data_IF_935038925635
#
_entry.id   IF_935038925635
#
_cell.length_a   1.000
_cell.length_b   1.000
_cell.length_c   1.000
_cell.angle_alpha   90.00
_cell.angle_beta   90.00
_cell.angle_gamma   90.00
#
_symmetry.space_group_name_H-M   'P 1'
#
loop_
_entity.id
_entity.type
_entity.pdbx_description
1 polymer ?
#
# COMPACT_ATOMS: atom_id res chain seq x y z
N UNK A 1 -19.88 11.30 -45.77
CA UNK A 1 -20.33 10.70 -43.87
C UNK A 1 -19.06 10.00 -43.65
N UNK A 2 -18.10 10.56 -43.32
CA UNK A 2 -17.04 9.72 -42.70
C UNK A 2 -15.94 11.04 -41.75
N UNK A 3 -16.51 11.69 -41.16
CA UNK A 3 -16.09 12.74 -39.53
C UNK A 3 -15.52 12.15 -38.36
N UNK A 4 -15.76 11.31 -37.95
CA UNK A 4 -15.84 10.82 -36.44
C UNK A 4 -14.24 9.82 -36.19
N UNK A 5 -13.16 9.76 -37.00
CA UNK A 5 -11.79 9.11 -36.56
C UNK A 5 -10.79 9.81 -36.37
N UNK A 6 -10.49 11.23 -36.32
CA UNK A 6 -9.59 11.90 -35.86
C UNK A 6 -9.27 12.87 -34.86
N UNK A 7 -10.10 12.18 -33.59
CA UNK A 7 -9.88 12.76 -32.52
C UNK A 7 -9.56 11.43 -30.96
N UNK A 8 -9.35 10.21 -31.52
CA UNK A 8 -9.02 9.11 -30.59
C UNK A 8 -7.21 10.46 -30.29
N UNK A 9 -7.10 11.30 -29.86
CA UNK A 9 -6.13 11.93 -29.28
C UNK A 9 -6.30 11.55 -28.01
N UNK A 10 -4.20 11.38 -27.80
CA UNK A 10 -3.70 10.99 -26.40
C UNK A 10 -4.32 11.64 -24.83
N UNK A 11 -5.01 13.34 -25.30
CA UNK A 11 -5.58 13.78 -24.79
C UNK A 11 -6.62 13.55 -24.25
N UNK A 12 -8.10 13.02 -24.67
CA UNK A 12 -9.40 12.54 -24.82
C UNK A 12 -9.05 11.39 -24.05
N UNK A 13 -8.31 10.26 -24.11
CA UNK A 13 -8.13 9.13 -23.04
C UNK A 13 -7.34 9.63 -22.36
N UNK A 14 -6.55 10.42 -21.68
CA UNK A 14 -6.43 11.24 -20.52
C UNK A 14 -7.36 11.80 -19.59
N UNK A 15 -8.18 12.65 -20.50
CA UNK A 15 -9.99 13.37 -19.84
C UNK A 15 -10.80 12.24 -19.51
N UNK A 16 -10.84 11.21 -20.01
CA UNK A 16 -11.69 9.67 -19.99
C UNK A 16 -10.81 9.04 -18.59
N UNK A 17 -9.96 8.83 -18.36
CA UNK A 17 -8.94 8.19 -17.56
C UNK A 17 -9.08 9.44 -15.97
N UNK A 18 -8.88 10.45 -16.14
CA UNK A 18 -9.09 11.43 -15.09
C UNK A 18 -10.79 11.13 -14.87
N UNK A 19 -11.75 11.49 -15.88
CA UNK A 19 -12.69 11.10 -15.06
C UNK A 19 -13.44 9.71 -14.47
N UNK A 20 -12.17 8.69 -14.77
CA UNK A 20 -12.33 7.50 -14.26
C UNK A 20 -12.20 7.29 -13.21
N UNK A 21 -10.97 8.04 -12.56
CA UNK A 21 -10.26 8.18 -11.45
C UNK A 21 -11.34 8.90 -10.17
N UNK A 22 -11.65 10.18 -10.95
CA UNK A 22 -12.76 10.73 -10.18
C UNK A 22 -14.12 10.21 -9.72
N UNK A 23 -14.71 9.86 -10.77
CA UNK A 23 -15.72 8.85 -10.45
C UNK A 23 -15.50 7.41 -9.42
N UNK A 24 -14.39 6.73 -9.53
CA UNK A 24 -13.48 5.85 -8.67
C UNK A 24 -13.49 6.26 -7.11
N UNK A 25 -12.99 7.68 -6.96
CA UNK A 25 -12.37 8.36 -5.38
C UNK A 25 -13.97 8.72 -4.69
N UNK A 26 -15.08 8.78 -5.71
CA UNK A 26 -16.38 9.12 -5.45
C UNK A 26 -16.90 8.08 -4.48
N UNK A 27 -16.92 7.09 -5.46
CA UNK A 27 -17.56 5.23 -4.31
C UNK A 27 -16.49 4.95 -3.75
N UNK A 28 -15.60 5.27 -3.45
CA UNK A 28 -14.48 4.76 -2.43
C UNK A 28 -15.02 5.45 -1.79
N UNK A 29 -14.89 6.98 -1.18
CA UNK A 29 -15.49 7.66 -0.20
C UNK A 29 -16.83 7.64 0.02
N UNK A 30 -17.72 7.09 -0.74
CA UNK A 30 -19.00 6.85 -0.22
C UNK A 30 -19.08 5.40 0.27
N UNK A 31 -18.62 4.25 -0.14
CA UNK A 31 -18.13 3.06 0.90
C UNK A 31 -17.39 3.33 1.93
N UNK A 32 -16.22 4.08 1.94
CA UNK A 32 -15.47 4.52 3.35
C UNK A 32 -16.97 4.94 4.24
N UNK A 33 -17.31 5.84 3.89
CA UNK A 33 -18.87 6.68 4.87
C UNK A 33 -19.52 5.73 4.93
N UNK A 34 -20.03 4.65 3.84
CA UNK A 34 -20.81 3.90 5.12
C UNK A 34 -20.51 2.68 5.83
N UNK A 35 -19.24 2.10 5.40
CA UNK A 35 -18.43 1.33 6.53
C UNK A 35 -18.03 2.29 7.90
N UNK A 36 -17.68 3.65 7.92
CA UNK A 36 -17.22 4.19 9.23
C UNK A 36 -19.18 4.33 10.05
N UNK A 37 -19.85 4.84 9.08
CA UNK A 37 -21.11 5.18 9.47
C UNK A 37 -21.56 3.74 10.38
N UNK A 38 -21.19 2.42 9.65
CA UNK A 38 -21.53 0.70 10.39
C UNK A 38 -20.61 0.66 11.45
N UNK A 39 -19.64 0.82 11.74
CA UNK A 39 -18.65 0.52 12.78
C UNK A 39 -18.47 0.96 14.08
N UNK A 40 -19.10 2.90 13.90
CA UNK A 40 -19.46 3.22 15.13
C UNK A 40 -20.87 2.70 15.34
N UNK A 41 -21.67 1.56 15.12
CA UNK A 41 -22.94 1.13 15.66
C UNK A 41 -22.16 1.02 17.12
N UNK A 42 -22.91 1.30 18.61
CA UNK A 42 -22.54 0.97 19.48
C UNK A 42 -23.54 -0.07 20.01
N UNK A 43 -23.01 -1.36 20.35
CA UNK A 43 -23.81 -2.78 20.65
C UNK A 43 -24.25 -2.48 21.62
N UNK A 44 -23.44 -1.63 22.64
CA UNK A 44 -24.16 -1.63 23.95
C UNK A 44 -25.34 -0.23 23.97
N UNK A 45 -25.26 0.50 23.47
CA UNK A 45 -26.42 0.96 23.53
C UNK A 45 -27.45 0.46 22.83
N UNK A 46 -27.23 -0.14 21.95
CA UNK A 46 -28.75 -0.73 20.84
C UNK A 46 -28.76 -2.04 22.03
N UNK A 47 -28.48 -2.46 22.93
CA UNK A 47 -28.68 -3.83 23.59
C UNK A 47 -29.43 -3.17 24.67
N UNK A 48 -29.08 -2.17 25.01
CA UNK A 48 -30.04 -1.30 26.35
C UNK A 48 -31.34 -1.04 26.16
N UNK A 49 -31.46 -0.42 24.71
CA UNK A 49 -32.78 -0.09 24.11
C UNK A 49 -33.39 -1.06 23.83
N UNK A 50 -33.25 -2.67 23.72
CA UNK A 50 -33.44 -3.78 23.43
C UNK A 50 -34.10 -4.01 24.68
N UNK A 51 -33.38 -4.20 25.82
CA UNK A 51 -33.69 -4.19 27.45
C UNK A 51 -34.81 -3.84 27.46
N UNK A 52 -35.29 -2.50 27.17
CA UNK A 52 -36.24 -1.23 27.50
C UNK A 52 -37.56 -2.06 26.69
N UNK A 53 -37.61 -2.35 25.68
CA UNK A 53 -38.37 -2.57 24.74
C UNK A 53 -38.74 -4.47 25.46
N UNK A 54 -38.30 -5.10 25.53
CA UNK A 54 -38.12 -6.45 26.25
C UNK A 54 -38.94 -6.10 27.72
N UNK A 55 -38.91 -5.40 28.52
CA UNK A 55 -39.60 -5.12 29.91
C UNK A 55 -40.91 -4.92 29.47
N UNK A 56 -41.18 -4.08 28.20
CA UNK A 56 -42.23 -3.37 28.04
C UNK A 56 -42.71 -4.44 27.65
N UNK A 57 -42.61 -5.36 26.61
CA UNK A 57 -43.07 -6.49 26.15
C UNK A 57 -43.79 -7.44 27.03
N UNK A 58 -43.23 -7.67 28.07
CA UNK A 58 -43.15 -8.40 29.20
C UNK A 58 -44.14 -8.27 29.87
N UNK A 59 -44.41 -6.53 29.91
CA UNK A 59 -45.74 -5.95 30.57
C UNK A 59 -46.54 -5.83 30.14
N UNK A 60 -47.18 -6.52 29.05
CA UNK A 60 -47.89 -6.19 27.49
C UNK A 60 -47.89 -4.82 27.56
N UNK A 61 -46.95 -3.88 27.45
CA UNK A 61 -47.49 -2.72 27.16
C UNK A 61 -47.30 -2.18 25.47
N UNK A 62 -46.53 -2.90 25.04
CA UNK A 62 -45.78 -2.82 23.52
C UNK A 62 -46.64 -2.69 22.56
N UNK A 63 -47.16 -1.87 21.50
CA UNK A 63 -47.91 -1.86 20.81
C UNK A 63 -47.27 -2.74 19.24
N UNK A 64 -48.11 -3.15 18.21
CA UNK A 64 -47.56 -3.60 17.37
C UNK A 64 -46.77 -2.48 16.68
N UNK A 65 -46.33 -1.92 16.66
CA UNK A 65 -45.29 -0.78 16.46
C UNK A 65 -43.97 -0.91 16.72
N UNK A 66 -44.09 -1.44 18.59
CA UNK A 66 -43.31 -1.35 19.28
C UNK A 66 -42.33 -2.90 18.73
N UNK A 67 -43.00 -3.91 18.57
CA UNK A 67 -42.43 -5.10 18.45
C UNK A 67 -41.61 -5.19 16.82
N UNK A 68 -41.96 -4.46 16.08
CA UNK A 68 -41.18 -4.07 14.93
C UNK A 68 -39.75 -3.46 14.80
N UNK A 69 -39.81 -2.86 16.13
CA UNK A 69 -38.88 -1.73 16.47
C UNK A 69 -38.21 -2.76 17.25
N UNK A 70 -38.47 -3.30 18.13
CA UNK A 70 -37.49 -4.53 18.51
C UNK A 70 -37.04 -5.87 17.75
N UNK A 71 -37.92 -6.36 16.63
CA UNK A 71 -37.21 -6.89 15.83
C UNK A 71 -35.97 -6.58 14.78
N UNK A 72 -35.88 -4.96 14.40
CA UNK A 72 -35.30 -4.30 14.03
C UNK A 72 -34.30 -3.99 14.51
N UNK A 73 -33.81 -3.51 15.97
CA UNK A 73 -32.98 -4.05 16.98
C UNK A 73 -32.21 -4.77 17.21
N UNK A 74 -32.96 -6.44 17.12
CA UNK A 74 -32.28 -7.52 17.23
C UNK A 74 -31.55 -8.09 15.89
N UNK A 75 -32.15 -7.27 14.84
CA UNK A 75 -31.32 -7.61 13.42
C UNK A 75 -30.38 -6.64 13.60
N UNK A 76 -30.18 -5.46 14.07
CA UNK A 76 -28.60 -4.60 13.88
C UNK A 76 -27.57 -4.92 14.63
N UNK A 77 -28.26 -5.66 15.88
CA UNK A 77 -27.38 -6.06 16.86
C UNK A 77 -27.01 -7.38 15.91
N UNK A 78 -27.31 -8.34 15.45
CA UNK A 78 -27.06 -9.73 14.72
C UNK A 78 -26.45 -9.16 13.77
N UNK A 79 -26.39 -8.48 12.54
CA UNK A 79 -25.15 -8.27 11.72
C UNK A 79 -23.83 -6.81 12.26
N UNK A 80 -24.27 -6.59 13.11
CA UNK A 80 -23.08 -5.77 13.99
C UNK A 80 -22.07 -6.51 14.74
N UNK A 81 -22.44 -8.11 14.96
CA UNK A 81 -21.76 -9.06 15.91
C UNK A 81 -21.12 -9.74 14.72
N UNK A 82 -22.24 -10.06 13.95
CA UNK A 82 -21.39 -10.97 12.53
C UNK A 82 -20.54 -9.66 11.90
N UNK A 83 -20.64 -9.05 11.81
CA UNK A 83 -19.55 -8.07 11.24
C UNK A 83 -18.38 -7.91 11.95
N UNK A 84 -18.47 -7.83 13.49
CA UNK A 84 -17.21 -7.60 14.49
C UNK A 84 -16.61 -9.52 14.13
N UNK A 85 -17.13 -10.68 14.32
CA UNK A 85 -17.10 -11.74 14.30
C UNK A 85 -16.09 -12.09 13.00
N UNK A 86 -16.20 -11.27 11.56
CA UNK A 86 -16.13 -11.87 10.10
C UNK A 86 -14.51 -10.63 10.15
N UNK A 87 -14.51 -9.70 10.97
CA UNK A 87 -12.84 -8.64 10.76
C UNK A 87 -12.05 -9.60 11.37
N UNK A 88 -12.65 -10.04 12.72
CA UNK A 88 -11.84 -10.55 13.61
C UNK A 88 -11.16 -12.15 12.99
N UNK A 89 -11.86 -12.72 12.41
CA UNK A 89 -11.50 -14.02 10.95
C UNK A 89 -10.61 -13.33 10.07
N UNK A 90 -11.05 -12.63 9.57
CA UNK A 90 -9.96 -12.07 8.25
C UNK A 90 -8.42 -11.41 9.24
N UNK A 91 -8.99 -10.21 10.03
CA UNK A 91 -7.65 -10.50 11.27
C UNK A 91 -6.71 -11.43 11.24
N UNK A 92 -7.50 -12.77 12.07
CA UNK A 92 -6.63 -13.84 12.13
C UNK A 92 -6.06 -14.49 10.85
N UNK A 93 -7.19 -14.24 9.88
CA UNK A 93 -6.53 -14.95 8.84
C UNK A 93 -5.92 -14.20 8.13
N UNK A 94 -5.22 -12.35 8.25
CA UNK A 94 -4.23 -11.72 7.86
C UNK A 94 -2.52 -12.56 9.06
N UNK A 95 -3.09 -12.85 9.98
CA UNK A 95 -2.46 -12.76 11.27
C UNK A 95 -1.29 -14.69 11.02
N UNK A 96 -2.43 -15.11 10.54
CA UNK A 96 -1.78 -16.56 9.50
C UNK A 96 -1.18 -16.53 8.82
N UNK A 97 -1.37 -15.33 7.69
CA UNK A 97 -1.13 -15.64 6.37
C UNK A 97 0.72 -14.85 6.65
N UNK A 98 0.95 -14.41 8.18
CA UNK A 98 1.78 -13.28 8.39
C UNK A 98 2.78 -14.38 8.90
N UNK A 99 3.93 -14.09 8.04
CA UNK A 99 5.14 -15.58 8.70
C UNK A 99 5.79 -15.45 10.16
N UNK A 100 4.90 -16.34 10.90
CA UNK A 100 5.23 -16.52 12.40
C UNK A 100 6.58 -16.09 13.04
N UNK A 101 7.98 -16.27 12.48
CA UNK A 101 9.09 -16.34 12.30
C UNK A 101 9.85 -15.87 11.35
N UNK A 102 11.23 -15.33 11.97
CA UNK A 102 11.84 -14.69 11.44
C UNK A 102 12.61 -15.35 10.14
N UNK A 103 13.00 -16.71 10.82
CA UNK A 103 13.12 -18.07 10.31
C UNK A 103 12.55 -18.53 8.85
N UNK A 104 11.13 -18.31 9.14
CA UNK A 104 10.43 -18.44 8.03
C UNK A 104 9.99 -17.40 6.53
N UNK A 105 10.52 -16.17 7.75
CA UNK A 105 9.82 -14.59 6.53
C UNK A 105 11.42 -15.16 5.79
N UNK A 106 13.07 -15.60 6.44
CA UNK A 106 13.94 -15.73 5.85
C UNK A 106 14.30 -16.57 4.67
N UNK A 107 13.11 -18.07 4.71
CA UNK A 107 12.81 -18.99 4.37
C UNK A 107 12.35 -18.47 2.61
N UNK A 108 11.08 -17.35 2.78
CA UNK A 108 10.20 -17.09 1.83
C UNK A 108 11.06 -16.43 1.35
N UNK A 109 12.17 -15.29 1.67
CA UNK A 109 12.81 -14.20 0.71
C UNK A 109 13.79 -14.77 0.33
N UNK A 110 14.76 -16.08 0.92
CA UNK A 110 15.17 -17.05 -0.08
C UNK A 110 14.66 -17.60 -0.77
N UNK A 111 13.80 -17.71 -1.35
CA UNK A 111 12.25 -18.54 -2.53
C UNK A 111 12.30 -17.27 -3.10
N UNK A 112 11.99 -16.33 -2.83
CA UNK A 112 11.54 -14.99 -3.63
C UNK A 112 12.70 -14.38 -4.38
N UNK A 113 14.27 -14.37 -3.38
CA UNK A 113 15.11 -13.73 -3.90
C UNK A 113 16.25 -14.62 -4.75
N UNK A 114 15.63 -15.87 -5.17
CA UNK A 114 17.08 -16.39 -5.41
C UNK A 114 17.60 -15.91 -6.69
N UNK A 115 17.26 -14.76 -7.48
CA UNK A 115 18.19 -14.52 -8.91
C UNK A 115 18.70 -13.29 -8.35
N UNK A 116 19.95 -13.29 -8.09
CA UNK A 116 20.95 -12.30 -7.54
C UNK A 116 20.69 -11.11 -8.77
N UNK A 117 20.09 -11.25 -10.11
CA UNK A 117 20.19 -10.27 -11.45
C UNK A 117 18.57 -9.92 -11.02
N UNK A 118 17.80 -10.15 -10.46
CA UNK A 118 16.71 -9.04 -10.17
C UNK A 118 16.58 -8.84 -8.87
N UNK A 119 17.76 -8.54 -8.48
CA UNK A 119 17.80 -7.76 -7.09
C UNK A 119 18.20 -6.83 -7.25
N UNK A 120 17.62 -5.71 -6.15
CA UNK A 120 17.18 -3.95 -6.57
C UNK A 120 19.18 -3.87 -6.36
N UNK A 121 19.50 -4.26 -6.09
CA UNK A 121 21.13 -4.00 -5.77
C UNK A 121 22.17 -4.44 -7.04
N UNK A 122 22.01 -5.19 -7.25
CA UNK A 122 22.07 -5.88 -8.64
C UNK A 122 21.81 -5.63 -10.14
N UNK A 123 20.78 -4.98 -10.12
CA UNK A 123 19.66 -5.21 -11.10
C UNK A 123 20.41 -3.37 -11.43
N UNK A 124 20.81 -3.43 -13.23
CA UNK A 124 21.56 -2.77 -14.18
C UNK A 124 20.54 -1.03 -14.11
N UNK A 125 19.14 -1.09 -14.27
CA UNK A 125 18.40 -0.29 -13.77
C UNK A 125 18.48 0.76 -12.73
N UNK A 126 18.93 -0.26 -11.80
CA UNK A 126 18.22 0.41 -10.10
C UNK A 126 19.42 0.64 -9.33
N UNK A 127 20.27 -0.04 -9.87
CA UNK A 127 21.60 0.22 -9.34
C UNK A 127 22.55 0.41 -10.61
N UNK A 128 22.93 1.53 -11.26
CA UNK A 128 23.66 2.19 -12.78
C UNK A 128 24.64 2.11 -11.84
N UNK A 129 25.61 2.43 -11.10
CA UNK A 129 27.01 2.58 -10.92
C UNK A 129 27.35 1.13 -10.00
N UNK A 130 26.45 -0.04 -9.80
CA UNK A 130 26.98 -0.79 -9.30
C UNK A 130 27.52 -0.99 -8.15
N UNK A 131 27.00 0.12 -6.98
CA UNK A 131 27.75 0.54 -5.90
C UNK A 131 27.01 -0.60 -4.63
N UNK A 132 28.42 -1.36 -4.20
CA UNK A 132 27.75 -2.69 -3.22
C UNK A 132 27.55 -2.12 -2.05
N UNK A 133 25.68 -2.63 -1.53
CA UNK A 133 25.55 -1.83 -0.55
C UNK A 133 25.92 -1.48 1.18
N UNK A 134 26.12 -1.01 1.88
CA UNK A 134 26.87 -0.36 2.89
C UNK A 134 26.79 -1.56 3.66
N UNK A 135 28.21 -2.33 4.38
CA UNK A 135 28.50 -3.21 4.85
C UNK A 135 28.35 -4.78 4.19
N UNK A 136 28.60 -4.82 2.81
CA UNK A 136 29.02 -5.57 1.79
C UNK A 136 30.37 -5.66 1.56
N UNK A 137 31.64 -6.13 2.44
CA UNK A 137 33.16 -6.04 2.18
C UNK A 137 33.33 -7.23 0.68
N UNK A 138 33.68 -6.74 -0.34
CA UNK A 138 33.62 -7.65 -1.68
C UNK A 138 34.93 -8.79 -1.67
N UNK A 139 34.27 -9.70 -0.77
CA UNK A 139 35.37 -11.10 -0.80
C UNK A 139 35.20 -11.94 -1.96
N UNK A 140 33.65 -11.99 -2.25
CA UNK A 140 33.35 -12.85 -3.30
C UNK A 140 33.47 -12.14 -4.87
N UNK A 141 33.40 -13.45 -5.65
CA UNK A 141 33.81 -13.35 -7.26
C UNK A 141 32.54 -12.91 -7.47
N UNK A 142 31.71 -11.40 -7.80
CA UNK A 142 30.82 -10.96 -8.61
C UNK A 142 31.13 -10.36 -9.62
N UNK A 143 30.47 -10.13 -10.75
CA UNK A 143 30.85 -10.10 -11.95
C UNK A 143 31.04 -8.50 -12.25
N UNK A 144 30.59 -7.79 -10.86
CA UNK A 144 31.02 -6.10 -11.07
C UNK A 144 31.73 -5.49 -9.99
N UNK A 145 32.56 -6.40 -10.10
CA UNK A 145 34.24 -5.34 -9.32
C UNK A 145 34.75 -5.30 -10.44
N UNK A 146 34.56 -4.70 -12.10
CA UNK A 146 34.94 -4.64 -12.95
C UNK A 146 35.41 -3.36 -13.28
N UNK A 147 36.70 -2.70 -12.88
CA UNK A 147 37.02 -1.50 -12.90
C UNK A 147 37.29 -1.35 -14.16
N UNK A 148 37.01 -1.54 -15.08
CA UNK A 148 36.90 -1.72 -16.48
C UNK A 148 36.07 -0.84 -16.59
N UNK A 149 34.87 -0.26 -16.26
CA UNK A 149 33.29 0.05 -17.06
C UNK A 149 33.71 1.84 -16.11
N UNK A 150 34.58 1.74 -15.15
CA UNK A 150 34.74 3.29 -14.48
C UNK A 150 35.30 4.24 -15.67
N UNK A 151 35.78 3.79 -16.83
CA UNK A 151 36.62 4.46 -17.31
C UNK A 151 35.74 5.26 -18.94
N UNK A 152 34.72 5.03 -18.91
CA UNK A 152 34.25 4.87 -20.07
C UNK A 152 33.08 6.00 -20.46
N UNK A 153 32.79 6.90 -19.11
CA UNK A 153 31.67 7.89 -18.69
C UNK A 153 32.95 9.14 -18.25
N UNK A 154 34.11 9.15 -18.32
CA UNK A 154 34.51 10.27 -17.47
C UNK A 154 35.01 11.04 -19.10
N UNK A 155 34.14 11.46 -20.32
CA UNK A 155 34.95 12.61 -20.92
C UNK A 155 36.25 13.17 -20.35
N UNK A 156 37.67 12.66 -20.81
CA UNK A 156 38.63 13.09 -20.31
C UNK A 156 39.03 14.33 -21.27
N UNK A 157 38.31 15.63 -20.66
CA UNK A 157 39.08 17.13 -21.53
C UNK A 157 39.79 17.42 -20.70
N UNK A 158 41.16 16.78 -20.46
CA UNK A 158 42.67 17.45 -19.93
C UNK A 158 42.49 19.14 -20.53
N UNK A 159 42.10 19.65 -19.61
CA UNK A 159 42.05 21.47 -19.42
C UNK A 159 43.55 21.25 -18.24
N UNK A 160 44.80 21.28 -19.39
CA UNK A 160 45.80 21.86 -18.72
C UNK A 160 46.06 23.47 -18.65
N UNK A 161 45.40 23.81 -17.45
CA UNK A 161 46.12 25.22 -16.99
C UNK A 161 47.05 25.42 -16.15
N UNK A 162 47.87 25.80 -17.46
CA UNK A 162 48.80 26.18 -16.41
C UNK A 162 48.92 27.25 -15.73
N UNK A 163 48.56 27.46 -14.74
CA UNK A 163 49.01 28.15 -13.55
C UNK A 163 50.41 28.98 -13.51
N UNK A 164 51.21 29.85 -13.91
CA UNK A 164 51.85 30.68 -13.77
C UNK A 164 51.66 31.70 -12.57
N UNK A 165 52.83 31.23 -11.74
CA UNK A 165 53.18 32.22 -10.92
C UNK A 165 54.62 32.31 -10.54
N UNK A 166 54.56 33.65 -10.06
CA UNK A 166 56.17 34.32 -9.95
C UNK A 166 57.16 33.96 -8.88
N UNK A 167 58.06 33.73 -8.87
CA UNK A 167 59.42 33.53 -8.08
C UNK A 167 59.39 34.57 -6.96
N UNK A 168 59.43 33.80 -6.27
CA UNK A 168 60.07 34.66 -4.44
C UNK A 168 60.65 33.18 -3.70
N UNK A 169 61.67 33.83 -3.30
CA UNK A 169 62.52 33.68 -2.03
C UNK A 169 63.68 32.25 -2.29
N UNK A 170 65.08 32.41 -2.61
CA UNK A 170 66.13 31.86 -2.05
C UNK A 170 67.14 32.90 -1.46
N UNK A 171 67.41 32.78 -0.25
CA UNK A 171 68.38 32.62 0.36
C UNK A 171 68.20 34.55 1.01
#
# INVERSE_FOLDING_TARGET
MAKDKLSAAPLDAYRKEQKKKEKKAVKDRREHVKQTTGDNVDIGALTEKLRKLERDEENNRLDGAGRKRKDELEETIRQAKKKKADLEAEAKAREAALPKSKKELDARNKELYKNPEQSIHYHPIFNPYGVAPPGYSGGGSHPFTNAAMRNNIAGQVQASICVHMPSRLCA
#
